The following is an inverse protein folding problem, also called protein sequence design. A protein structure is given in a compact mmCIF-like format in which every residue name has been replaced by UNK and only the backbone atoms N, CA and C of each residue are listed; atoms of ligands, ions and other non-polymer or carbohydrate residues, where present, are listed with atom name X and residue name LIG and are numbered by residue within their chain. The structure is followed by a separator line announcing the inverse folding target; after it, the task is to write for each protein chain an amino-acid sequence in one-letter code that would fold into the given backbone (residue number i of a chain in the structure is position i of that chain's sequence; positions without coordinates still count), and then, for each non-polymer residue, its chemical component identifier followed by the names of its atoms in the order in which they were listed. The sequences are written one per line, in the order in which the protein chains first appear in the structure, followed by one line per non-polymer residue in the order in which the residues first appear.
data_IF_851587134745
#
_entry.id   IF_851587134745
#
_cell.length_a   1.000
_cell.length_b   1.000
_cell.length_c   1.000
_cell.angle_alpha   90.00
_cell.angle_beta   90.00
_cell.angle_gamma   90.00
#
_symmetry.space_group_name_H-M   'P 1'
#
loop_
_entity.id
_entity.type
_entity.pdbx_description
1 polymer ?
#
# COMPACT_ATOMS: atom_id res chain seq x y z
N UNK A 1 -45.84 -19.60 -11.11
CA UNK A 1 -44.76 -19.61 -10.23
C UNK A 1 -43.72 -18.15 -9.79
N UNK A 2 -44.30 -16.95 -9.82
CA UNK A 2 -43.91 -15.78 -9.99
C UNK A 2 -42.23 -15.85 -8.97
N UNK A 3 -41.16 -15.69 -10.71
CA UNK A 3 -39.80 -14.97 -10.21
C UNK A 3 -39.86 -13.42 -9.79
N UNK A 4 -40.53 -13.53 -8.59
CA UNK A 4 -39.92 -12.24 -8.19
C UNK A 4 -38.46 -11.95 -8.36
N UNK A 5 -37.78 -11.46 -9.23
CA UNK A 5 -36.26 -10.88 -8.96
C UNK A 5 -35.71 -10.46 -7.67
N UNK A 6 -35.18 -10.80 -7.45
CA UNK A 6 -34.10 -9.89 -6.39
C UNK A 6 -34.07 -8.21 -6.97
N UNK A 7 -35.35 -7.84 -6.70
CA UNK A 7 -35.56 -6.39 -6.43
C UNK A 7 -34.61 -5.72 -5.20
N UNK A 8 -33.24 -4.94 -5.16
CA UNK A 8 -32.76 -4.39 -4.25
C UNK A 8 -33.63 -3.54 -3.19
N UNK A 9 -34.45 -3.79 -3.32
CA UNK A 9 -35.80 -2.38 -2.45
C UNK A 9 -36.61 -3.48 -2.22
N UNK A 10 -36.58 -4.50 -1.96
CA UNK A 10 -38.09 -5.49 -1.38
C UNK A 10 -37.13 -5.42 0.24
N UNK A 11 -38.17 -4.65 1.65
CA UNK A 11 -37.52 -4.85 2.58
C UNK A 11 -36.82 -6.68 3.18
N UNK A 12 -35.48 -6.63 3.16
CA UNK A 12 -35.49 -7.63 3.78
C UNK A 12 -36.18 -8.23 4.96
N UNK A 13 -36.54 -9.62 5.69
CA UNK A 13 -37.21 -9.71 6.45
C UNK A 13 -36.08 -10.03 7.40
N UNK A 14 -35.89 -9.22 8.96
CA UNK A 14 -34.95 -9.08 9.49
C UNK A 14 -34.48 -10.81 10.12
N UNK A 15 -35.93 -11.29 10.18
CA UNK A 15 -35.53 -12.97 10.20
C UNK A 15 -34.66 -13.29 9.59
N UNK A 16 -34.84 -13.65 7.98
CA UNK A 16 -34.45 -13.91 6.54
C UNK A 16 -32.50 -13.81 7.23
N UNK A 17 -32.29 -12.51 7.52
CA UNK A 17 -30.67 -12.12 8.32
C UNK A 17 -30.24 -13.04 9.28
N UNK A 18 -30.50 -13.51 10.15
CA UNK A 18 -30.98 -13.74 11.32
C UNK A 18 -30.78 -15.45 11.18
N UNK A 19 -31.28 -15.95 10.11
CA UNK A 19 -31.34 -17.74 10.22
C UNK A 19 -29.91 -17.83 8.78
N UNK A 20 -29.80 -16.98 8.20
CA UNK A 20 -28.36 -16.79 6.98
C UNK A 20 -27.29 -17.06 8.11
N UNK A 21 -26.98 -15.92 9.20
CA UNK A 21 -26.30 -15.51 10.07
C UNK A 21 -26.37 -16.92 10.81
N UNK A 22 -27.14 -17.60 10.97
CA UNK A 22 -27.03 -18.95 12.27
C UNK A 22 -26.56 -20.05 11.34
N UNK A 23 -26.76 -20.56 9.98
CA UNK A 23 -25.93 -21.07 8.92
C UNK A 23 -24.85 -21.33 8.65
N UNK A 24 -24.33 -20.13 8.66
CA UNK A 24 -22.92 -19.63 8.23
C UNK A 24 -22.23 -19.42 9.60
N UNK A 25 -22.78 -19.43 10.47
CA UNK A 25 -22.29 -19.33 11.98
C UNK A 25 -21.76 -18.20 12.33
N UNK A 26 -22.05 -17.06 11.99
CA UNK A 26 -21.77 -15.97 11.88
C UNK A 26 -22.08 -15.21 13.45
N UNK A 27 -23.54 -15.63 13.53
CA UNK A 27 -24.51 -14.77 15.15
C UNK A 27 -23.34 -15.29 16.46
N UNK A 28 -23.25 -14.51 16.96
CA UNK A 28 -22.81 -13.81 18.34
C UNK A 28 -23.51 -15.43 19.01
N UNK A 29 -22.90 -15.43 20.34
CA UNK A 29 -23.45 -16.75 21.46
C UNK A 29 -25.26 -15.95 21.86
N UNK A 30 -25.23 -14.39 22.51
CA UNK A 30 -26.45 -14.43 22.68
C UNK A 30 -27.55 -14.45 21.69
N UNK A 31 -27.41 -13.81 20.87
CA UNK A 31 -28.14 -13.60 19.30
C UNK A 31 -28.28 -15.05 19.12
N UNK A 32 -27.48 -16.34 18.91
CA UNK A 32 -27.80 -17.44 18.79
C UNK A 32 -28.84 -18.25 19.90
N UNK A 33 -28.51 -17.93 20.82
CA UNK A 33 -29.59 -18.45 22.26
C UNK A 33 -30.88 -17.60 21.89
N UNK A 34 -31.11 -16.81 21.72
CA UNK A 34 -32.62 -15.87 21.17
C UNK A 34 -33.35 -16.55 19.95
N UNK A 35 -32.31 -16.60 19.06
CA UNK A 35 -32.57 -17.31 17.40
C UNK A 35 -32.99 -18.68 17.94
N UNK A 36 -32.64 -19.51 18.95
CA UNK A 36 -32.74 -20.83 19.24
C UNK A 36 -34.01 -21.04 20.08
N UNK A 37 -33.96 -20.39 21.14
CA UNK A 37 -35.70 -20.18 21.76
C UNK A 37 -36.49 -19.72 20.66
N UNK A 38 -36.42 -18.73 20.11
CA UNK A 38 -37.28 -18.43 19.50
C UNK A 38 -38.43 -19.88 18.02
N UNK A 39 -36.64 -20.42 17.80
CA UNK A 39 -37.20 -21.44 16.55
C UNK A 39 -38.05 -22.67 17.80
N UNK A 40 -37.81 -22.88 19.21
CA UNK A 40 -38.84 -23.66 19.66
C UNK A 40 -40.13 -23.25 19.92
N UNK A 41 -40.85 -22.46 19.10
CA UNK A 41 -42.32 -21.59 19.34
C UNK A 41 -42.69 -21.64 18.21
N UNK A 42 -41.74 -21.11 17.41
CA UNK A 42 -42.13 -20.62 15.97
C UNK A 42 -41.98 -21.98 14.80
N UNK A 43 -43.03 -22.55 14.24
CA UNK A 43 -42.93 -23.60 13.31
C UNK A 43 -42.58 -22.93 11.70
N UNK A 44 -43.04 -21.76 11.48
CA UNK A 44 -42.46 -21.01 10.20
C UNK A 44 -41.27 -21.26 10.16
N UNK A 45 -40.94 -20.34 11.11
CA UNK A 45 -39.49 -19.88 11.05
C UNK A 45 -38.39 -21.17 11.39
N UNK A 46 -38.72 -22.35 11.81
CA UNK A 46 -38.49 -23.84 11.70
C UNK A 46 -38.27 -24.10 10.17
N UNK A 47 -39.09 -24.17 9.62
CA UNK A 47 -39.38 -24.11 8.33
C UNK A 47 -38.29 -23.07 7.13
N UNK A 48 -38.34 -22.13 7.52
CA UNK A 48 -37.67 -21.35 6.80
C UNK A 48 -35.91 -21.61 7.08
N UNK A 49 -35.91 -21.76 8.49
CA UNK A 49 -34.56 -22.39 8.71
C UNK A 49 -33.96 -23.99 7.54
N UNK A 50 -35.23 -25.21 7.98
CA UNK A 50 -34.71 -26.02 7.36
C UNK A 50 -34.38 -26.11 5.61
N UNK A 51 -35.35 -25.14 4.99
CA UNK A 51 -35.01 -24.65 3.47
C UNK A 51 -33.85 -24.54 3.34
N UNK A 52 -33.43 -23.39 4.14
CA UNK A 52 -32.00 -22.91 3.91
C UNK A 52 -31.27 -23.73 4.09
N UNK A 53 -31.20 -24.90 5.05
CA UNK A 53 -29.97 -25.98 4.87
C UNK A 53 -30.47 -26.94 3.97
N UNK A 54 -31.66 -27.54 3.36
CA UNK A 54 -31.47 -27.75 2.21
C UNK A 54 -30.86 -27.67 1.13
N UNK A 55 -30.68 -26.23 0.74
CA UNK A 55 -30.04 -25.34 -0.12
C UNK A 55 -28.95 -25.90 -0.25
N UNK A 56 -27.94 -25.53 1.11
CA UNK A 56 -26.53 -26.06 1.29
C UNK A 56 -26.14 -27.26 0.96
N UNK A 57 -27.10 -28.44 1.74
CA UNK A 57 -26.76 -30.08 1.48
C UNK A 57 -26.44 -30.07 -0.26
N UNK A 58 -27.66 -29.45 -1.03
CA UNK A 58 -27.44 -29.56 -2.30
C UNK A 58 -26.12 -28.96 -3.25
N UNK A 59 -25.47 -28.07 -2.29
CA UNK A 59 -23.93 -27.73 -2.75
C UNK A 59 -23.02 -28.64 -2.18
N UNK A 60 -23.31 -29.68 -1.64
CA UNK A 60 -22.16 -30.83 -1.52
C UNK A 60 -22.11 -31.70 -2.95
N UNK A 61 -23.11 -31.73 -3.22
CA UNK A 61 -23.31 -32.62 -4.63
C UNK A 61 -23.10 -31.82 -5.63
N UNK A 62 -22.39 -30.91 -6.08
CA UNK A 62 -21.69 -30.50 -7.10
C UNK A 62 -20.72 -30.83 -7.36
N UNK A 63 -20.51 -31.86 -8.78
CA UNK A 63 -19.15 -32.29 -9.14
C UNK A 63 -18.02 -31.12 -9.04
N UNK A 64 -16.49 -32.30 -8.63
CA UNK A 64 -15.86 -31.51 -8.15
C UNK A 64 -15.53 -30.82 -9.89
N UNK A 65 -15.14 -29.69 -9.62
CA UNK A 65 -14.72 -29.02 -10.87
C UNK A 65 -13.30 -29.79 -11.10
N UNK A 66 -12.74 -29.86 -12.04
CA UNK A 66 -11.07 -29.91 -12.45
C UNK A 66 -10.33 -28.65 -12.36
N UNK A 67 -9.66 -28.47 -11.52
CA UNK A 67 -9.21 -27.62 -11.69
C UNK A 67 -8.69 -26.88 -13.10
N UNK A 68 -8.70 -25.52 -13.50
CA UNK A 68 -7.71 -25.22 -15.30
C UNK A 68 -6.69 -25.12 -14.81
N UNK A 69 -5.80 -26.00 -14.82
CA UNK A 69 -4.21 -25.65 -14.96
C UNK A 69 -3.62 -24.21 -15.02
N UNK A 70 -4.11 -23.76 -15.97
CA UNK A 70 -4.03 -22.64 -16.48
C UNK A 70 -3.98 -21.57 -16.04
N UNK A 71 -5.38 -21.52 -15.23
CA UNK A 71 -5.60 -20.53 -13.83
C UNK A 71 -4.79 -19.97 -12.65
N UNK A 72 -4.51 -21.89 -12.48
CA UNK A 72 -3.71 -21.97 -11.62
C UNK A 72 -2.25 -21.18 -11.51
N UNK A 73 -1.73 -21.13 -13.17
CA UNK A 73 -0.59 -20.81 -13.46
C UNK A 73 -0.42 -19.51 -13.44
N UNK A 74 -1.63 -18.97 -14.09
CA UNK A 74 -1.51 -17.96 -14.13
C UNK A 74 -1.86 -16.73 -12.71
N UNK A 75 -2.74 -17.57 -11.91
CA UNK A 75 -2.66 -16.68 -10.64
C UNK A 75 -1.35 -16.82 -9.19
N UNK A 76 -0.66 -18.34 -10.18
CA UNK A 76 0.97 -18.16 -8.96
C UNK A 76 1.81 -17.40 -9.86
N UNK A 77 1.72 -16.97 -11.47
CA UNK A 77 2.46 -15.81 -11.86
C UNK A 77 2.13 -14.30 -11.09
N UNK A 78 0.90 -14.16 -10.70
CA UNK A 78 0.56 -12.68 -10.60
C UNK A 78 1.40 -12.58 -8.73
N UNK A 79 1.08 -14.23 -8.03
CA UNK A 79 1.71 -13.63 -6.60
C UNK A 79 2.90 -13.53 -7.06
N UNK A 80 3.97 -14.62 -7.58
CA UNK A 80 5.03 -14.52 -7.63
C UNK A 80 5.71 -13.19 -8.69
N UNK A 81 4.76 -12.34 -9.19
CA UNK A 81 5.35 -11.15 -9.93
C UNK A 81 5.60 -10.10 -8.32
N UNK A 82 4.43 -9.95 -7.47
CA UNK A 82 4.16 -9.17 -6.60
C UNK A 82 5.30 -9.31 -5.77
N UNK A 83 5.59 -10.54 -5.03
CA UNK A 83 6.59 -10.82 -4.09
C UNK A 83 8.20 -10.68 -4.86
N UNK A 84 8.31 -10.87 -6.40
CA UNK A 84 9.70 -10.63 -7.27
C UNK A 84 9.74 -9.14 -7.49
N UNK A 85 8.81 -8.17 -6.86
CA UNK A 85 9.17 -6.56 -6.97
C UNK A 85 10.37 -6.06 -6.85
N UNK A 86 11.55 -5.97 -7.18
CA UNK A 86 12.83 -5.04 -6.93
C UNK A 86 12.21 -4.05 -6.38
N UNK A 87 12.88 -3.81 -5.28
CA UNK A 87 12.42 -2.36 -4.59
C UNK A 87 13.51 -1.83 -5.07
N UNK A 88 13.04 -0.84 -6.46
CA UNK A 88 13.60 0.45 -7.22
C UNK A 88 14.02 1.55 -6.13
N UNK A 89 14.21 1.66 -5.04
CA UNK A 89 14.31 2.40 -4.26
C UNK A 89 15.59 2.86 -4.32
N UNK A 90 16.42 1.97 -4.75
CA UNK A 90 18.21 1.55 -4.17
C UNK A 90 18.63 3.22 -5.66
N UNK A 91 18.27 3.21 -6.79
CA UNK A 91 18.62 3.50 -7.98
C UNK A 91 18.54 5.42 -8.06
N UNK A 92 17.62 5.62 -7.44
CA UNK A 92 17.12 7.14 -7.29
C UNK A 92 18.14 8.06 -6.99
N UNK A 93 18.50 6.95 -5.72
CA UNK A 93 19.52 8.21 -4.51
C UNK A 93 21.02 8.03 -5.39
N UNK A 94 21.53 7.31 -6.22
CA UNK A 94 22.75 7.37 -6.72
C UNK A 94 22.72 8.33 -8.17
N UNK A 95 21.67 8.64 -8.20
CA UNK A 95 21.57 9.41 -9.82
C UNK A 95 21.98 11.31 -8.89
N UNK A 96 20.99 11.63 -7.75
CA UNK A 96 20.91 12.55 -7.57
C UNK A 96 22.70 13.31 -7.03
N UNK A 97 23.51 12.17 -6.13
CA UNK A 97 24.34 12.86 -6.09
C UNK A 97 25.46 12.50 -6.51
N UNK A 98 25.96 12.39 -7.90
CA UNK A 98 26.66 12.17 -8.69
C UNK A 98 25.88 13.73 -9.71
N UNK A 99 25.18 14.28 -9.85
CA UNK A 99 24.69 15.55 -10.76
C UNK A 99 25.12 16.39 -10.01
N UNK A 100 25.46 16.86 -8.48
CA UNK A 100 25.56 17.87 -7.58
C UNK A 100 26.98 17.81 -7.56
N UNK A 101 27.65 17.07 -7.82
CA UNK A 101 29.05 16.75 -7.82
C UNK A 101 30.27 17.39 -8.48
N UNK A 102 30.28 17.55 -9.56
CA UNK A 102 30.17 18.15 -10.89
C UNK A 102 30.33 19.90 -10.53
N UNK A 103 29.40 20.55 -10.40
CA UNK A 103 28.86 21.80 -9.97
C UNK A 103 29.80 22.26 -8.93
N UNK A 104 29.85 21.63 -7.99
CA UNK A 104 30.73 21.81 -6.31
C UNK A 104 32.12 21.99 -6.74
N UNK A 105 32.71 20.83 -7.74
CA UNK A 105 33.95 21.12 -7.38
C UNK A 105 34.55 22.22 -8.50
N UNK A 106 33.71 22.55 -9.62
CA UNK A 106 34.38 23.68 -10.73
C UNK A 106 33.84 25.55 -9.37
N UNK A 107 32.68 25.13 -8.48
CA UNK A 107 32.81 26.53 -7.48
C UNK A 107 33.52 26.68 -7.06
N UNK A 108 34.13 25.41 -6.02
CA UNK A 108 35.18 25.25 -5.35
C UNK A 108 36.55 25.82 -6.05
N UNK A 109 36.98 25.30 -7.35
CA UNK A 109 38.06 25.72 -8.29
C UNK A 109 38.28 27.19 -8.36
N UNK A 110 36.62 27.66 -8.67
CA UNK A 110 37.15 29.55 -8.86
C UNK A 110 37.21 30.00 -7.34
N UNK A 111 36.53 30.00 -6.14
CA UNK A 111 36.43 30.23 -5.09
C UNK A 111 38.05 30.58 -4.95
N UNK A 112 39.07 29.14 -5.29
CA UNK A 112 40.08 29.33 -4.63
C UNK A 112 40.94 30.14 -5.94
N UNK A 113 40.82 30.70 -6.79
CA UNK A 113 41.28 31.51 -7.94
C UNK A 113 41.50 32.77 -7.86
N UNK A 114 40.25 32.87 -6.96
CA UNK A 114 39.88 34.35 -6.22
C UNK A 114 40.33 34.60 -5.34
N UNK A 115 40.87 33.70 -4.66
CA UNK A 115 41.23 33.92 -2.88
C UNK A 115 42.85 34.10 -3.49
N UNK A 116 43.31 33.36 -4.30
CA UNK A 116 44.80 33.52 -5.05
C UNK A 116 45.20 34.82 -5.33
N UNK A 117 44.42 35.66 -6.54
CA UNK A 117 44.13 36.88 -7.05
C UNK A 117 44.04 37.76 -5.78
N UNK A 118 43.26 37.48 -5.27
CA UNK A 118 43.27 38.72 -4.01
C UNK A 118 44.70 38.80 -2.95
N UNK A 119 45.53 37.61 -2.42
CA UNK A 119 46.44 37.16 -1.73
C UNK A 119 47.90 38.56 -2.35
N UNK A 120 48.26 37.57 -3.69
CA UNK A 120 49.27 38.23 -4.79
C UNK A 120 49.07 40.08 -4.85
N UNK A 121 47.60 40.66 -5.10
CA UNK A 121 47.36 41.88 -5.07
C UNK A 121 47.55 42.57 -3.48
N UNK A 122 47.40 41.93 -2.37
CA UNK A 122 47.61 42.38 -1.05
C UNK A 122 49.20 42.31 -0.93
N UNK A 123 49.60 41.04 -1.30
CA UNK A 123 51.40 41.23 -1.00
C UNK A 123 52.41 42.43 -1.58
N UNK A 124 51.76 42.51 -3.14
CA UNK A 124 52.38 43.50 -3.92
C UNK A 124 52.14 44.85 -3.42
N UNK A 125 51.60 45.40 -2.61
CA UNK A 125 50.67 46.49 -2.03
C UNK A 125 51.59 46.48 -0.45
N UNK A 126 52.09 45.59 0.20
CA UNK A 126 52.65 45.57 1.26
C UNK A 126 54.26 46.02 0.95
N UNK A 127 54.58 45.06 0.27
CA UNK A 127 56.02 45.65 -0.23
C UNK A 127 56.00 46.63 -0.55
N UNK A 128 55.66 47.60 -1.57
CA UNK A 128 55.45 49.16 -1.85
C UNK A 128 55.87 50.04 -0.47
N UNK A 129 54.59 49.78 0.62
CA UNK A 129 54.45 50.57 1.82
C UNK A 129 56.26 50.89 2.51
N UNK A 130 56.59 49.14 2.30
CA UNK A 130 57.86 49.49 3.31
C UNK A 130 59.16 50.06 2.19
N UNK A 131 58.80 50.71 1.11
CA UNK A 131 59.77 51.45 0.19
C UNK A 131 59.52 52.86 0.24
N UNK A 132 58.38 53.41 1.14
CA UNK A 132 58.01 54.43 1.42
C UNK A 132 58.54 54.86 2.40
N UNK A 133 58.62 54.10 3.60
CA UNK A 133 58.77 53.99 4.71
C UNK A 133 60.78 54.64 4.77
N UNK A 134 61.83 53.48 3.89
CA UNK A 134 62.96 54.39 3.84
C UNK A 134 63.05 55.54 3.06
N UNK A 135 62.67 55.92 2.58
CA UNK A 135 62.42 57.20 1.85
C UNK A 135 61.45 58.47 2.64
N UNK A 136 60.97 57.89 3.93
CA UNK A 136 60.90 58.96 4.65
C UNK A 136 61.76 59.21 5.63
N UNK A 137 62.60 57.79 5.97
CA UNK A 137 63.40 57.87 6.95
C UNK A 137 65.02 58.92 6.84
N UNK A 138 64.87 59.69 5.83
CA UNK A 138 65.84 60.94 5.90
C UNK A 138 65.15 62.37 6.48
#
# INVERSE_FOLDING_TARGET
MSLKLLTDDAPLDPDDELLVAYVDGELDHESRTQLEDRLLDDEELRRRLQSLQQGWDYLDDFPAVTPCEKLVESTLELVVSDIVKPTADTSASRALVNRFRWPLITAGLCVLGVLAAAATIYGIRTSRYQSQLEDLAI
#
